data_IF_092833566897
#
_entry.id   IF_092833566897
#
_cell.length_a   1.000
_cell.length_b   1.000
_cell.length_c   1.000
_cell.angle_alpha   90.00
_cell.angle_beta   90.00
_cell.angle_gamma   90.00
#
_symmetry.space_group_name_H-M   'P 1'
#
loop_
_entity.id
_entity.type
_entity.pdbx_description
1 polymer ?
#
# COMPACT_ATOMS: atom_id res chain seq x y z
N UNK A 1 0.93 -25.91 -14.05
CA UNK A 1 0.28 -26.40 -13.33
C UNK A 1 -0.87 -25.55 -13.46
N UNK A 2 -2.09 -26.25 -13.36
CA UNK A 2 -3.57 -25.31 -13.65
C UNK A 2 -3.48 -25.33 -12.02
N UNK A 3 -3.61 -24.24 -11.19
CA UNK A 3 -3.59 -24.02 -9.87
C UNK A 3 -5.15 -24.52 -9.76
N UNK A 4 -5.69 -25.32 -8.73
CA UNK A 4 -6.52 -26.08 -8.70
C UNK A 4 -7.11 -24.70 -7.94
N UNK A 5 -9.00 -24.05 -8.61
CA UNK A 5 -9.55 -22.93 -7.58
C UNK A 5 -9.89 -23.17 -6.20
N UNK A 6 -9.25 -22.64 -5.24
CA UNK A 6 -10.45 -22.58 -4.01
C UNK A 6 -11.59 -22.08 -4.35
N UNK A 7 -12.29 -22.51 -3.56
CA UNK A 7 -14.00 -21.56 -3.88
C UNK A 7 -13.36 -21.37 -2.23
N UNK A 8 -13.69 -19.98 -2.28
CA UNK A 8 -14.32 -19.18 -0.68
C UNK A 8 -15.50 -18.20 -1.08
N UNK A 9 -16.82 -18.99 0.23
CA UNK A 9 -17.84 -18.41 0.43
C UNK A 9 -17.87 -17.41 1.38
N UNK A 10 -18.35 -16.09 1.34
CA UNK A 10 -18.05 -15.30 2.53
C UNK A 10 -19.47 -14.99 2.45
N UNK A 11 -19.79 -14.23 3.39
CA UNK A 11 -21.47 -13.30 3.93
C UNK A 11 -20.50 -11.83 4.31
N UNK A 12 -21.76 -11.20 3.54
CA UNK A 12 -21.29 -9.70 3.68
C UNK A 12 -22.50 -9.00 3.71
N UNK A 13 -22.45 -7.88 4.16
CA UNK A 13 -23.58 -6.75 4.43
C UNK A 13 -24.06 -6.84 3.13
N UNK A 14 -25.60 -6.61 3.16
CA UNK A 14 -25.88 -6.08 1.66
C UNK A 14 -25.66 -4.79 0.87
N UNK A 15 -25.25 -3.79 1.84
CA UNK A 15 -24.75 -3.15 1.15
C UNK A 15 -23.42 -3.15 1.09
N UNK A 16 -22.39 -3.69 1.61
CA UNK A 16 -21.38 -3.62 0.99
C UNK A 16 -21.07 -4.34 -0.66
N UNK A 17 -22.27 -5.54 -0.62
CA UNK A 17 -22.21 -6.18 -1.56
C UNK A 17 -22.94 -5.20 -3.29
N UNK A 18 -23.35 -4.41 -2.74
CA UNK A 18 -23.95 -3.54 -3.67
C UNK A 18 -23.05 -2.76 -4.30
N UNK A 19 -21.91 -2.07 -3.20
CA UNK A 19 -21.11 -1.05 -3.29
C UNK A 19 -19.87 -1.57 -4.52
N UNK A 20 -19.60 -3.09 -4.06
CA UNK A 20 -18.45 -3.93 -4.53
C UNK A 20 -19.00 -3.78 -6.41
N UNK A 21 -20.20 -4.14 -6.57
CA UNK A 21 -20.71 -4.17 -7.62
C UNK A 21 -21.07 -3.35 -8.40
N UNK A 22 -21.07 -1.69 -8.25
CA UNK A 22 -21.51 -0.82 -8.85
C UNK A 22 -19.69 -0.64 -9.10
N UNK A 23 -18.69 -0.74 -8.18
CA UNK A 23 -17.61 -0.41 -8.53
C UNK A 23 -17.20 -1.50 -9.42
N UNK A 24 -17.38 -2.38 -9.36
CA UNK A 24 -16.79 -3.59 -10.42
C UNK A 24 -16.99 -3.10 -11.73
N UNK A 25 -18.87 -2.79 -12.02
CA UNK A 25 -19.02 -1.98 -13.29
C UNK A 25 -18.22 -0.89 -13.46
N UNK A 26 -17.79 0.55 -12.78
CA UNK A 26 -17.17 1.04 -13.34
C UNK A 26 -16.04 0.68 -13.56
N UNK A 27 -15.36 -0.33 -13.26
CA UNK A 27 -13.62 -1.08 -13.35
C UNK A 27 -14.08 -1.88 -14.59
N UNK A 28 -14.94 -1.90 -15.18
CA UNK A 28 -15.40 -3.17 -16.30
C UNK A 28 -14.56 -4.67 -15.73
N UNK A 29 -15.09 -4.61 -14.71
CA UNK A 29 -14.30 -6.10 -14.28
C UNK A 29 -15.49 -6.95 -13.48
N UNK A 30 -15.57 -8.27 -13.08
CA UNK A 30 -16.63 -9.25 -12.32
C UNK A 30 -16.15 -8.83 -11.19
N UNK A 31 -17.16 -9.18 -10.26
CA UNK A 31 -17.41 -8.82 -8.87
C UNK A 31 -16.75 -9.26 -8.34
N UNK A 32 -16.22 -11.30 -8.73
CA UNK A 32 -15.40 -11.63 -8.07
C UNK A 32 -13.66 -11.17 -8.21
N UNK A 33 -13.09 -10.92 -9.53
CA UNK A 33 -11.97 -10.37 -9.59
C UNK A 33 -11.30 -8.90 -9.07
N UNK A 34 -12.69 -8.04 -8.93
CA UNK A 34 -12.38 -7.22 -7.40
C UNK A 34 -12.09 -7.20 -6.35
N UNK A 35 -13.04 -8.55 -5.72
CA UNK A 35 -12.76 -9.06 -4.50
C UNK A 35 -11.35 -9.54 -3.98
N UNK A 36 -11.34 -10.24 -5.16
CA UNK A 36 -9.72 -11.28 -5.39
C UNK A 36 -8.96 -9.91 -5.29
N UNK A 37 -8.94 -8.71 -5.77
CA UNK A 37 -7.62 -7.73 -5.77
C UNK A 37 -8.05 -7.04 -4.53
N UNK A 38 -8.94 -6.62 -4.16
CA UNK A 38 -8.94 -6.16 -2.98
C UNK A 38 -8.17 -6.84 -1.53
N UNK A 39 -8.68 -8.22 -1.39
CA UNK A 39 -8.19 -9.24 -0.56
C UNK A 39 -6.45 -9.31 -0.89
N UNK A 40 -5.94 -9.28 -1.95
CA UNK A 40 -4.85 -9.64 -1.78
C UNK A 40 -3.99 -8.25 -2.00
N UNK A 41 -4.76 -6.94 -2.30
CA UNK A 41 -4.20 -5.43 -1.90
C UNK A 41 -4.03 -5.79 0.02
N UNK A 42 -5.30 -6.11 0.41
CA UNK A 42 -5.47 -5.53 1.87
C UNK A 42 -4.20 -6.73 3.03
N UNK A 43 -4.28 -7.69 2.45
CA UNK A 43 -3.23 -9.01 3.47
C UNK A 43 -2.31 -8.26 2.99
N UNK A 44 -1.58 -7.86 2.00
CA UNK A 44 -0.20 -7.39 1.08
C UNK A 44 0.14 -6.13 2.30
N UNK A 45 -1.13 -5.18 2.50
CA UNK A 45 -0.39 -3.36 3.08
C UNK A 45 -0.12 -4.37 4.74
N UNK A 46 -1.39 -5.46 5.15
CA UNK A 46 -1.18 -5.74 6.49
C UNK A 46 0.22 -6.52 7.37
N UNK A 47 0.59 -6.81 6.09
CA UNK A 47 1.92 -7.37 5.69
C UNK A 47 2.86 -6.56 6.22
N UNK A 48 3.02 -5.95 4.96
CA UNK A 48 3.97 -4.73 4.89
C UNK A 48 3.75 -3.76 6.39
N UNK A 49 2.64 -3.58 6.66
CA UNK A 49 2.71 -3.01 7.93
C UNK A 49 2.75 -3.54 9.48
N UNK A 50 3.38 -4.59 9.24
CA UNK A 50 3.20 -5.58 10.21
C UNK A 50 5.11 -5.88 10.16
N UNK A 51 5.70 -5.71 9.00
CA UNK A 51 7.37 -5.75 8.76
C UNK A 51 7.86 -4.78 8.92
N UNK A 52 7.03 -3.44 8.72
CA UNK A 52 7.44 -2.12 8.80
C UNK A 52 7.69 -1.93 10.19
N UNK A 53 6.40 -1.84 11.20
CA UNK A 53 6.48 -2.10 12.43
C UNK A 53 7.31 -2.49 13.30
N UNK A 54 8.06 -4.04 12.66
CA UNK A 54 8.44 -5.33 13.89
C UNK A 54 10.39 -4.33 13.29
N UNK A 55 10.63 -4.05 12.28
CA UNK A 55 11.82 -3.19 11.60
C UNK A 55 11.96 -2.01 12.10
N UNK A 56 11.26 -1.13 12.74
CA UNK A 56 11.18 -0.05 13.36
C UNK A 56 11.25 -0.07 14.84
N UNK A 57 10.55 -0.47 15.60
CA UNK A 57 10.27 -1.66 16.76
C UNK A 57 11.85 -0.73 17.49
N UNK A 58 12.72 -1.22 17.15
CA UNK A 58 13.79 -1.06 18.08
C UNK A 58 14.75 0.34 17.74
N UNK A 59 14.34 1.15 16.93
CA UNK A 59 14.54 2.69 16.60
C UNK A 59 13.60 3.47 16.89
N UNK A 60 13.84 4.34 17.77
CA UNK A 60 13.44 5.54 18.63
C UNK A 60 13.20 6.58 17.17
N UNK A 61 11.95 7.22 17.35
CA UNK A 61 11.71 8.38 16.59
C UNK A 61 13.43 9.26 16.18
N UNK A 62 13.89 9.68 17.25
CA UNK A 62 15.07 10.84 17.11
C UNK A 62 16.26 9.98 16.08
N UNK A 63 16.46 8.65 16.75
CA UNK A 63 17.27 7.94 15.39
C UNK A 63 17.19 7.63 14.46
N UNK A 64 15.76 7.66 13.93
CA UNK A 64 15.35 7.60 12.80
C UNK A 64 15.18 8.65 12.07
N UNK A 65 15.12 9.96 12.58
CA UNK A 65 15.34 11.46 11.63
C UNK A 65 16.76 11.95 11.88
N UNK A 66 17.66 11.80 13.08
CA UNK A 66 18.94 11.84 13.14
C UNK A 66 19.54 11.24 12.12
N UNK A 67 19.34 9.95 11.69
CA UNK A 67 20.11 8.81 10.50
C UNK A 67 19.49 9.71 9.27
N UNK A 68 18.48 10.24 9.00
CA UNK A 68 17.95 10.43 7.87
C UNK A 68 18.52 12.26 7.41
N UNK A 69 18.74 12.82 8.76
CA UNK A 69 19.67 13.90 8.45
C UNK A 69 21.07 14.05 8.10
N UNK A 70 21.77 13.12 8.24
CA UNK A 70 23.10 12.74 8.10
C UNK A 70 22.94 12.32 6.87
N UNK A 71 22.58 11.33 6.52
CA UNK A 71 22.60 10.99 5.15
C UNK A 71 22.17 11.87 4.04
N UNK A 72 21.23 12.99 4.73
CA UNK A 72 20.70 14.05 3.46
C UNK A 72 22.30 14.90 3.32
N UNK A 73 22.64 15.18 4.72
CA UNK A 73 23.54 16.44 4.66
C UNK A 73 25.05 15.50 4.19
N UNK A 74 25.13 14.06 3.14
CA UNK A 74 26.00 13.67 2.35
C UNK A 74 25.75 14.20 1.03
N UNK A 75 24.47 14.75 0.92
CA UNK A 75 24.20 14.85 -0.60
C UNK A 75 24.84 16.56 -0.72
N UNK A 76 25.50 16.87 -1.94
CA UNK A 76 26.25 18.01 -2.43
C UNK A 76 25.41 18.82 -3.23
N UNK A 77 25.22 20.13 -2.64
CA UNK A 77 24.88 21.46 -3.48
C UNK A 77 24.91 21.14 -4.33
N UNK A 78 23.93 21.14 -5.62
CA UNK A 78 24.29 21.28 -7.03
C UNK A 78 23.18 22.41 -7.29
N UNK A 79 23.56 22.88 -8.45
CA UNK A 79 22.50 24.51 -9.15
C UNK A 79 21.34 23.86 -9.57
N UNK A 80 20.20 23.91 -8.81
CA UNK A 80 19.35 23.90 -9.38
C UNK A 80 18.67 24.80 -9.97
N UNK A 81 17.82 24.78 -11.13
CA UNK A 81 17.06 25.24 -12.52
C UNK A 81 16.15 26.17 -11.75
N UNK A 82 16.12 27.49 -11.90
CA UNK A 82 14.99 28.14 -11.37
C UNK A 82 13.74 28.01 -10.96
N UNK A 83 13.23 27.17 -11.94
CA UNK A 83 12.07 26.48 -12.07
C UNK A 83 11.46 25.33 -10.68
N UNK A 84 12.79 24.88 -10.30
CA UNK A 84 12.71 23.90 -9.30
C UNK A 84 13.04 25.25 -7.75
N UNK A 85 13.34 25.88 -7.77
CA UNK A 85 13.43 26.72 -6.92
C UNK A 85 12.35 26.91 -5.54
N UNK A 86 12.11 26.45 -4.58
CA UNK A 86 11.37 26.56 -3.51
C UNK A 86 11.27 28.66 -2.90
N UNK A 87 10.28 29.03 -3.38
CA UNK A 87 10.07 30.38 -3.00
C UNK A 87 10.31 30.79 -1.65
#
# INVERSE_FOLDING_TARGET
>A
MMSKASVLTIRVPADLKHRLALIAEQQGVSINQLAMYMFTKEIGNLEASQNISKYWKDYSKKEIFSDFDEVMAKVKDRPVPDWDKME
#
